data_IF_670151257594
#
_entry.id   IF_670151257594
#
_cell.length_a   1.000
_cell.length_b   1.000
_cell.length_c   1.000
_cell.angle_alpha   90.00
_cell.angle_beta   90.00
_cell.angle_gamma   90.00
#
_symmetry.space_group_name_H-M   'P 1'
#
loop_
_entity.id
_entity.type
_entity.pdbx_description
1 polymer ?
#
# COMPACT_ATOMS: atom_id res chain seq x y z
N UNK A 1 -36.86 -35.32 -22.51
CA UNK A 1 -37.28 -33.84 -21.96
C UNK A 1 -36.58 -33.50 -20.41
N UNK A 2 -35.86 -32.37 -20.41
CA UNK A 2 -35.13 -31.59 -19.25
C UNK A 2 -36.63 -30.75 -18.82
N UNK A 3 -36.80 -30.90 -17.64
CA UNK A 3 -37.48 -30.37 -16.99
C UNK A 3 -37.42 -28.53 -16.92
N UNK A 4 -38.38 -27.57 -16.97
CA UNK A 4 -38.10 -26.30 -16.61
C UNK A 4 -37.06 -25.95 -15.64
N UNK A 5 -37.45 -26.82 -14.26
CA UNK A 5 -37.06 -26.62 -13.06
C UNK A 5 -35.59 -27.21 -12.98
N UNK A 6 -35.10 -27.86 -13.79
CA UNK A 6 -33.56 -28.38 -13.72
C UNK A 6 -33.03 -27.02 -14.74
N UNK A 7 -33.75 -26.98 -16.10
CA UNK A 7 -32.82 -25.56 -16.16
C UNK A 7 -32.65 -24.46 -15.84
N UNK A 8 -33.33 -24.08 -14.86
CA UNK A 8 -32.90 -23.10 -13.94
C UNK A 8 -32.55 -23.41 -13.24
N UNK A 9 -31.79 -24.50 -12.28
CA UNK A 9 -31.21 -24.89 -11.47
C UNK A 9 -29.10 -24.80 -12.14
N UNK A 10 -29.79 -25.38 -12.93
CA UNK A 10 -28.26 -25.27 -14.35
C UNK A 10 -27.96 -23.79 -14.42
N UNK A 11 -28.89 -23.26 -15.05
CA UNK A 11 -28.33 -21.71 -14.99
C UNK A 11 -28.18 -20.67 -14.18
N UNK A 12 -28.69 -20.86 -12.76
CA UNK A 12 -28.10 -20.25 -11.52
C UNK A 12 -26.82 -20.89 -10.85
N UNK A 13 -26.31 -21.85 -11.18
CA UNK A 13 -25.54 -22.57 -10.71
C UNK A 13 -24.27 -22.66 -11.90
N UNK A 14 -24.53 -21.75 -12.99
CA UNK A 14 -23.41 -21.74 -14.02
C UNK A 14 -23.35 -19.75 -14.01
N UNK A 15 -24.38 -19.00 -13.52
CA UNK A 15 -23.82 -17.60 -13.07
C UNK A 15 -23.17 -17.39 -11.59
N UNK A 16 -23.49 -18.73 -10.51
CA UNK A 16 -22.68 -18.64 -9.45
C UNK A 16 -21.36 -18.67 -9.85
N UNK A 17 -20.81 -19.68 -10.52
CA UNK A 17 -19.49 -20.28 -11.06
C UNK A 17 -19.19 -19.14 -11.77
N UNK A 18 -19.51 -18.39 -12.59
CA UNK A 18 -19.27 -17.04 -13.57
C UNK A 18 -18.83 -16.07 -12.01
N UNK A 19 -19.71 -15.52 -11.28
CA UNK A 19 -19.10 -14.72 -10.38
C UNK A 19 -18.31 -15.05 -9.55
N UNK A 20 -17.80 -16.20 -8.93
CA UNK A 20 -16.93 -16.42 -8.58
C UNK A 20 -15.81 -16.73 -9.17
N UNK A 21 -15.47 -17.15 -10.17
CA UNK A 21 -14.53 -17.00 -11.38
C UNK A 21 -14.15 -15.27 -11.32
N UNK A 22 -14.86 -14.74 -11.67
CA UNK A 22 -14.79 -12.87 -11.71
C UNK A 22 -14.00 -12.33 -10.23
N UNK A 23 -14.80 -13.12 -9.05
CA UNK A 23 -13.74 -12.89 -7.98
C UNK A 23 -12.84 -13.23 -7.79
N UNK A 24 -12.26 -14.80 -8.38
CA UNK A 24 -10.94 -15.06 -8.29
C UNK A 24 -9.72 -14.34 -9.36
N UNK A 25 -11.09 -13.82 -10.43
CA UNK A 25 -9.59 -12.90 -11.27
C UNK A 25 -9.43 -11.53 -10.52
N UNK A 26 -10.55 -10.99 -10.18
CA UNK A 26 -10.47 -9.94 -9.27
C UNK A 26 -9.28 -9.85 -8.06
N UNK A 27 -9.32 -11.26 -7.06
CA UNK A 27 -8.55 -11.68 -6.35
C UNK A 27 -7.20 -11.97 -7.29
N UNK A 28 -6.96 -11.28 -8.25
CA UNK A 28 -5.77 -11.31 -9.36
C UNK A 28 -4.30 -11.21 -8.25
N UNK A 29 -3.44 -12.04 -8.65
CA UNK A 29 -1.92 -11.87 -7.81
C UNK A 29 -2.26 -10.32 -7.40
N UNK A 30 -1.83 -9.94 -5.92
CA UNK A 30 -1.30 -8.63 -5.65
C UNK A 30 -0.09 -8.69 -5.85
N UNK A 31 -0.61 -7.69 -7.22
CA UNK A 31 0.62 -6.62 -7.70
C UNK A 31 1.96 -6.34 -6.45
N UNK A 32 2.97 -7.21 -6.81
CA UNK A 32 4.13 -6.18 -5.87
C UNK A 32 5.16 -5.47 -6.93
N UNK A 33 5.35 -4.40 -6.47
CA UNK A 33 6.39 -3.90 -7.10
C UNK A 33 7.93 -3.42 -6.70
N UNK A 34 8.96 -3.64 -7.42
CA UNK A 34 10.32 -3.37 -6.52
C UNK A 34 10.93 -1.68 -6.53
N UNK A 35 11.11 -0.98 -5.71
CA UNK A 35 11.80 0.40 -5.53
C UNK A 35 13.16 0.19 -4.84
N UNK A 36 14.23 -0.41 -5.66
CA UNK A 36 15.17 -0.63 -5.28
C UNK A 36 15.15 -1.93 -4.63
N UNK A 37 15.49 -1.64 -3.34
CA UNK A 37 15.28 -2.82 -2.41
C UNK A 37 14.19 -2.77 -1.56
N UNK A 38 13.41 -2.01 -1.62
CA UNK A 38 12.12 -2.00 -1.03
C UNK A 38 10.83 -2.90 -1.77
N UNK A 39 9.96 -3.62 -1.13
CA UNK A 39 9.09 -4.23 -1.63
C UNK A 39 7.84 -3.13 -1.43
N UNK A 40 7.16 -2.84 -2.86
CA UNK A 40 5.99 -2.16 -2.79
C UNK A 40 4.59 -3.18 -2.62
N UNK A 41 4.29 -3.00 -1.79
CA UNK A 41 2.97 -3.86 -1.42
C UNK A 41 1.81 -3.07 -2.17
N UNK A 42 0.92 -3.42 -2.80
CA UNK A 42 -0.18 -2.42 -3.46
C UNK A 42 -0.23 -1.58 -4.07
N UNK A 43 0.63 -1.67 -5.09
CA UNK A 43 1.36 -0.21 -6.02
C UNK A 43 0.40 0.18 -6.82
N UNK A 44 -0.58 -0.17 -6.70
CA UNK A 44 -1.92 0.19 -7.69
C UNK A 44 -3.25 0.94 -6.84
N UNK A 45 -2.64 0.81 -5.90
CA UNK A 45 -4.10 1.64 -4.65
C UNK A 45 -3.91 3.39 -4.72
N UNK A 46 -4.62 3.89 -5.39
CA UNK A 46 -5.10 4.78 -5.31
C UNK A 46 -4.76 5.89 -3.86
N UNK A 47 -4.13 6.82 -4.23
CA UNK A 47 -3.90 7.84 -3.06
C UNK A 47 -4.22 9.22 -2.53
N UNK A 48 -4.14 9.94 -3.65
CA UNK A 48 -5.21 10.55 -4.34
C UNK A 48 -5.99 10.57 -5.33
N UNK A 49 -7.58 10.33 -4.85
CA UNK A 49 -9.03 9.95 -6.09
C UNK A 49 -8.62 11.01 -7.32
N UNK A 50 -9.12 12.17 -6.85
CA UNK A 50 -9.42 12.98 -7.58
C UNK A 50 -8.00 13.37 -8.73
N UNK A 51 -6.59 13.10 -8.81
CA UNK A 51 -5.51 13.33 -9.83
C UNK A 51 -5.33 11.76 -9.83
N UNK A 52 -6.45 10.63 -9.44
CA UNK A 52 -5.33 9.40 -10.00
C UNK A 52 -4.14 8.65 -9.51
N UNK A 53 -3.54 8.98 -8.29
CA UNK A 53 -2.17 9.27 -8.13
C UNK A 53 -2.03 7.95 -7.14
N UNK A 54 -1.41 6.94 -7.63
CA UNK A 54 -1.02 5.89 -7.21
C UNK A 54 0.26 5.64 -5.86
N UNK A 55 -0.31 4.67 -5.25
CA UNK A 55 1.22 4.50 -4.56
C UNK A 55 2.39 4.14 -5.28
N UNK A 56 2.60 3.56 -6.63
CA UNK A 56 3.84 3.40 -7.48
C UNK A 56 4.21 4.58 -7.42
N UNK A 57 3.23 5.45 -7.85
CA UNK A 57 3.93 6.79 -8.31
C UNK A 57 4.39 7.82 -7.64
N UNK A 58 3.68 7.82 -6.42
CA UNK A 58 4.27 8.85 -5.38
C UNK A 58 5.62 8.21 -4.79
N UNK A 59 5.97 7.00 -4.84
CA UNK A 59 7.23 5.90 -4.37
C UNK A 59 7.73 6.37 -5.71
N UNK A 60 7.81 6.50 -6.94
CA UNK A 60 8.49 7.05 -8.02
C UNK A 60 9.11 8.28 -7.41
N UNK A 61 8.01 9.12 -7.48
CA UNK A 61 7.73 10.75 -7.24
C UNK A 61 9.32 10.94 -6.07
N UNK A 62 9.13 10.28 -4.93
CA UNK A 62 9.68 10.45 -3.91
C UNK A 62 11.72 10.18 -4.23
N UNK A 63 11.63 8.73 -5.09
CA UNK A 63 12.87 8.60 -5.62
C UNK A 63 13.46 9.61 -6.35
N UNK A 64 12.52 10.16 -7.48
CA UNK A 64 13.28 11.56 -8.36
C UNK A 64 13.30 12.43 -7.40
N UNK A 65 12.75 13.13 -5.98
CA UNK A 65 13.20 14.24 -5.55
C UNK A 65 14.03 14.14 -4.53
N UNK A 66 14.61 12.94 -4.37
CA UNK A 66 15.54 12.34 -3.03
C UNK A 66 16.70 13.10 -2.88
N UNK A 67 17.61 13.53 -3.99
CA UNK A 67 18.59 14.00 -3.87
C UNK A 67 18.90 15.63 -3.50
N UNK A 68 17.47 16.52 -3.83
CA UNK A 68 16.76 17.50 -3.27
C UNK A 68 16.75 17.18 -1.80
N UNK A 69 15.69 16.74 -1.37
CA UNK A 69 14.98 16.33 -0.14
C UNK A 69 15.80 15.97 0.75
N UNK A 70 16.82 15.39 0.68
CA UNK A 70 17.95 14.29 1.38
C UNK A 70 18.42 15.54 2.33
N UNK A 71 19.09 16.48 1.91
CA UNK A 71 19.93 17.35 3.18
C UNK A 71 18.72 18.33 4.08
N UNK A 72 17.99 17.86 3.29
CA UNK A 72 16.76 18.91 4.56
C UNK A 72 16.17 17.92 5.79
N UNK A 73 15.76 16.48 5.35
CA UNK A 73 15.85 15.43 5.95
C UNK A 73 16.60 14.51 6.53
N UNK A 74 17.60 14.34 5.99
CA UNK A 74 18.54 13.35 6.85
C UNK A 74 19.30 13.85 7.88
N UNK A 75 19.61 12.87 8.98
CA UNK A 75 19.69 12.87 10.03
C UNK A 75 18.84 14.21 11.23
N UNK A 76 17.82 14.09 10.92
CA UNK A 76 16.58 14.85 11.48
C UNK A 76 15.93 14.02 12.37
N UNK A 77 15.07 14.09 13.33
CA UNK A 77 14.13 13.03 13.74
C UNK A 77 12.72 13.54 13.34
N UNK A 78 12.05 12.72 12.28
CA UNK A 78 10.44 12.68 11.57
C UNK A 78 9.76 12.40 12.84
N UNK A 79 8.48 13.31 12.47
CA UNK A 79 7.53 12.71 12.48
C UNK A 79 6.88 12.06 11.31
N UNK A 80 6.36 10.80 10.78
CA UNK A 80 6.14 10.55 9.66
C UNK A 80 4.34 10.54 9.81
N UNK A 81 3.76 11.10 8.54
CA UNK A 81 2.26 10.98 7.85
C UNK A 81 1.90 9.88 7.64
N UNK A 82 0.79 9.10 8.53
CA UNK A 82 0.98 7.83 7.50
C UNK A 82 -0.56 7.54 7.32
N UNK A 83 -0.87 7.50 5.97
CA UNK A 83 -2.40 7.28 5.32
C UNK A 83 -2.04 6.23 4.71
N UNK A 84 -2.89 5.30 5.21
CA UNK A 84 -2.95 3.18 5.01
C UNK A 84 -3.83 3.32 3.70
N UNK A 85 -4.70 3.94 4.10
CA UNK A 85 -5.98 4.12 2.94
C UNK A 85 -5.97 4.99 1.79
N UNK A 86 -4.96 5.92 1.82
CA UNK A 86 -4.61 7.03 1.04
C UNK A 86 -4.93 8.57 1.79
N UNK A 87 -4.62 9.64 0.86
CA UNK A 87 -4.63 10.75 1.67
C UNK A 87 -6.24 11.45 2.31
N UNK A 88 -6.95 10.98 1.43
CA UNK A 88 -8.90 11.23 1.80
C UNK A 88 -9.18 10.18 3.03
N UNK A 89 -8.24 8.87 3.80
CA UNK A 89 -8.22 8.71 4.37
C UNK A 89 -7.92 9.11 5.66
N UNK A 90 -8.08 7.98 6.87
CA UNK A 90 -7.73 8.48 8.26
C UNK A 90 -5.76 8.48 8.46
N UNK A 91 -5.50 9.05 8.75
CA UNK A 91 -4.31 9.73 8.81
C UNK A 91 -3.91 9.93 10.07
N UNK A 92 -2.49 9.55 10.33
CA UNK A 92 -2.14 9.52 11.99
C UNK A 92 -0.43 9.22 11.63
N UNK A 93 0.21 10.63 13.07
CA UNK A 93 1.40 10.39 13.08
C UNK A 93 1.94 9.79 13.85
N UNK A 94 3.55 9.29 13.15
CA UNK A 94 4.30 8.50 13.67
C UNK A 94 5.65 8.94 14.03
N UNK A 95 5.91 8.90 14.83
CA UNK A 95 7.46 9.37 15.42
C UNK A 95 8.23 8.07 16.01
N UNK A 96 7.66 6.99 16.40
CA UNK A 96 8.37 6.01 17.27
C UNK A 96 8.34 4.64 16.35
N UNK A 97 9.58 4.58 16.45
CA UNK A 97 9.90 2.84 15.06
C UNK A 97 8.84 1.41 16.34
N UNK A 98 7.62 1.01 15.05
CA UNK A 98 6.93 0.34 15.79
C UNK A 98 7.37 -0.85 14.46
N UNK A 99 6.79 -1.93 14.50
CA UNK A 99 6.70 -3.35 13.91
C UNK A 99 6.09 -2.48 12.62
N UNK A 100 6.75 -3.11 11.57
CA UNK A 100 6.53 -3.19 10.14
C UNK A 100 6.98 -1.83 9.38
N UNK A 101 8.58 -0.60 10.43
CA UNK A 101 9.00 0.26 9.26
C UNK A 101 10.59 -0.74 9.12
N UNK A 102 10.85 -0.77 8.32
CA UNK A 102 12.66 -1.70 7.74
C UNK A 102 13.30 -0.86 8.17
N UNK A 103 14.14 -1.03 8.83
CA UNK A 103 15.08 -0.36 10.15
C UNK A 103 16.20 -0.51 9.31
N UNK A 104 17.08 -0.84 8.18
CA UNK A 104 17.56 -0.82 7.09
C UNK A 104 17.88 0.56 6.76
N UNK A 105 17.01 1.22 6.66
CA UNK A 105 16.88 2.91 6.02
C UNK A 105 16.47 3.72 7.32
N UNK A 106 16.83 3.29 8.32
CA UNK A 106 16.30 4.44 9.74
C UNK A 106 17.68 3.85 10.49
N UNK A 107 17.98 5.82 10.55
CA UNK A 107 18.17 5.17 12.72
C UNK A 107 17.51 4.93 13.61
N UNK A 108 17.61 4.71 14.45
CA UNK A 108 16.70 4.96 15.52
C UNK A 108 17.73 5.37 16.88
N UNK A 109 17.09 6.44 17.27
CA UNK A 109 18.11 7.19 18.49
C UNK A 109 17.20 7.15 19.62
N UNK A 110 17.73 6.83 20.76
CA UNK A 110 16.86 6.49 21.84
C UNK A 110 16.68 7.73 22.75
N UNK A 111 15.53 8.04 22.44
CA UNK A 111 15.47 9.35 23.60
C UNK A 111 14.30 8.73 24.30
N UNK A 112 14.71 9.30 25.89
CA UNK A 112 13.70 8.73 27.10
C UNK A 112 13.57 7.59 27.62
N UNK A 113 14.21 6.26 26.78
CA UNK A 113 13.78 5.00 26.64
C UNK A 113 13.04 4.62 25.15
N UNK A 114 12.62 5.74 24.82
CA UNK A 114 11.70 5.35 23.35
C UNK A 114 12.56 5.47 21.97
N UNK A 115 12.50 4.55 21.23
CA UNK A 115 13.46 4.39 19.97
C UNK A 115 12.34 5.48 19.02
N UNK A 116 13.33 6.67 18.75
CA UNK A 116 12.98 7.97 17.64
C UNK A 116 13.20 7.68 16.24
N UNK A 117 12.39 7.92 15.13
CA UNK A 117 13.23 7.68 13.73
C UNK A 117 13.78 8.69 13.43
N UNK A 118 14.62 8.30 13.01
CA UNK A 118 15.84 9.24 12.18
C UNK A 118 15.94 8.32 10.97
N UNK A 119 16.24 9.61 9.80
CA UNK A 119 16.43 9.07 8.64
C UNK A 119 18.03 8.97 8.09
N UNK A 120 18.54 8.19 7.82
CA UNK A 120 19.86 8.09 7.28
C UNK A 120 20.11 8.85 5.99
#
# INVERSE_FOLDING_TARGET
MISKRQLLTKRRAQTKRRALAQRRIARGKRRVAMMGKVRLTHPDRIYWRDAGVTKEQLAKYYKKIWPRMRPHVAGRVLALVRCPEGAEGQCFFQKHARLGIPTEFLHLVQEKGEKIILIL
#
